data_IF_130779554390
#
_entry.id   IF_130779554390
#
_cell.length_a   1.000
_cell.length_b   1.000
_cell.length_c   1.000
_cell.angle_alpha   90.00
_cell.angle_beta   90.00
_cell.angle_gamma   90.00
#
_symmetry.space_group_name_H-M   'P 1'
#
loop_
_entity.id
_entity.type
_entity.pdbx_description
1 polymer ?
#
# COMPACT_ATOMS: atom_id res chain seq x y z
N UNK A 1 13.38 -30.45 -3.44
CA UNK A 1 14.06 -29.66 -2.44
C UNK A 1 13.27 -29.79 -1.08
N UNK A 2 14.07 -30.62 -0.37
CA UNK A 2 13.46 -30.54 1.23
C UNK A 2 13.78 -29.03 1.77
N UNK A 3 12.60 -28.65 2.38
CA UNK A 3 12.86 -27.33 3.00
C UNK A 3 13.23 -27.26 4.33
N UNK A 4 14.39 -26.66 4.39
CA UNK A 4 14.76 -26.58 5.73
C UNK A 4 14.07 -25.44 6.37
N UNK A 5 13.23 -25.81 7.15
CA UNK A 5 12.11 -24.33 7.97
C UNK A 5 12.94 -24.07 8.94
N UNK A 6 13.81 -24.74 9.57
CA UNK A 6 14.41 -24.78 11.09
C UNK A 6 15.69 -23.35 10.71
N UNK A 7 15.86 -22.73 9.29
CA UNK A 7 16.19 -21.52 9.56
C UNK A 7 15.81 -19.91 9.26
N UNK A 8 14.66 -20.18 9.41
CA UNK A 8 13.24 -19.47 9.31
C UNK A 8 12.94 -18.60 10.80
N UNK A 9 13.16 -17.48 10.64
CA UNK A 9 12.42 -16.87 12.13
C UNK A 9 11.00 -16.60 12.32
N UNK A 10 10.39 -16.73 11.30
CA UNK A 10 8.88 -16.60 11.20
C UNK A 10 8.34 -18.41 11.77
N UNK A 11 8.71 -19.32 11.25
CA UNK A 11 9.00 -20.83 11.75
C UNK A 11 9.46 -21.43 12.92
N UNK A 12 10.45 -20.14 13.58
CA UNK A 12 11.14 -20.52 15.32
C UNK A 12 10.07 -20.96 16.19
N UNK A 13 10.18 -21.33 17.19
CA UNK A 13 9.17 -20.99 18.65
C UNK A 13 9.30 -19.50 19.51
N UNK A 14 8.51 -19.20 19.91
CA UNK A 14 8.63 -17.60 20.61
C UNK A 14 8.70 -17.99 21.91
N UNK A 15 9.81 -17.86 22.74
CA UNK A 15 10.28 -18.03 24.27
C UNK A 15 9.20 -17.63 24.95
N UNK A 16 8.40 -16.78 24.79
CA UNK A 16 7.71 -15.71 25.66
C UNK A 16 6.48 -15.97 25.18
N UNK A 17 6.27 -17.03 24.61
CA UNK A 17 4.55 -17.70 24.43
C UNK A 17 4.34 -19.19 24.80
N UNK A 18 5.98 -19.74 25.28
CA UNK A 18 6.01 -21.09 25.14
C UNK A 18 4.86 -22.09 26.11
N UNK A 19 4.43 -21.55 27.12
CA UNK A 19 3.83 -21.98 27.96
C UNK A 19 1.69 -21.36 27.55
N UNK A 20 2.02 -20.53 26.62
CA UNK A 20 0.41 -19.56 26.45
C UNK A 20 -0.65 -20.59 26.86
N UNK A 21 -1.01 -21.64 26.07
CA UNK A 21 -2.43 -22.58 26.53
C UNK A 21 -2.42 -22.66 27.81
N UNK A 22 -1.15 -22.71 28.92
CA UNK A 22 -1.99 -22.76 29.92
C UNK A 22 -1.95 -21.18 30.95
N UNK A 23 -2.22 -20.24 30.01
CA UNK A 23 -2.33 -18.82 30.86
C UNK A 23 -3.64 -19.02 30.66
N UNK A 24 -4.10 -17.87 31.80
CA UNK A 24 -5.35 -17.29 31.84
C UNK A 24 -5.44 -16.65 30.90
N UNK A 25 -7.01 -15.97 30.26
CA UNK A 25 -6.97 -15.36 29.13
C UNK A 25 -6.54 -13.57 29.05
N UNK A 26 -6.37 -13.16 30.44
CA UNK A 26 -5.70 -11.90 30.53
C UNK A 26 -4.76 -12.01 30.03
N UNK A 27 -3.85 -12.90 31.07
CA UNK A 27 -2.33 -13.06 30.58
C UNK A 27 -1.98 -13.35 29.33
N UNK A 28 -2.75 -14.45 28.75
CA UNK A 28 -2.63 -14.44 26.99
C UNK A 28 -2.45 -13.75 25.91
N UNK A 29 -3.50 -12.71 26.31
CA UNK A 29 -3.77 -11.41 25.46
C UNK A 29 -2.67 -10.48 26.08
N UNK A 30 -2.19 -10.43 27.06
CA UNK A 30 -1.19 -9.63 27.86
C UNK A 30 0.72 -9.95 26.63
N UNK A 31 0.71 -11.51 26.43
CA UNK A 31 2.07 -11.92 25.72
C UNK A 31 1.48 -11.61 24.25
N UNK A 32 0.26 -11.66 23.83
CA UNK A 32 0.01 -11.23 22.18
C UNK A 32 0.83 -10.07 22.02
N UNK A 33 -0.10 -9.02 23.40
CA UNK A 33 0.01 -7.51 22.79
C UNK A 33 1.38 -7.36 22.99
N UNK A 34 2.06 -7.64 24.03
CA UNK A 34 3.33 -7.24 24.37
C UNK A 34 4.68 -7.75 23.10
N UNK A 35 3.99 -8.63 22.10
CA UNK A 35 4.84 -9.24 21.11
C UNK A 35 4.23 -8.50 19.75
N UNK A 36 2.92 -7.61 19.87
CA UNK A 36 2.50 -7.03 18.60
C UNK A 36 3.27 -5.66 18.74
N UNK A 37 3.29 -4.94 19.99
CA UNK A 37 4.40 -4.13 20.06
C UNK A 37 5.42 -3.81 19.33
N UNK A 38 6.61 -5.05 18.72
CA UNK A 38 7.57 -5.24 18.21
C UNK A 38 7.39 -4.54 16.76
N UNK A 39 6.23 -4.88 16.55
CA UNK A 39 6.03 -4.79 14.92
C UNK A 39 6.10 -3.49 14.29
N UNK A 40 6.08 -1.99 14.88
CA UNK A 40 5.55 -1.17 14.48
C UNK A 40 7.80 -0.50 14.06
N UNK A 41 8.57 -1.25 15.31
CA UNK A 41 9.68 -0.43 15.49
C UNK A 41 10.61 -1.82 14.40
N UNK A 42 10.09 -2.95 14.24
CA UNK A 42 10.77 -3.67 12.71
C UNK A 42 10.34 -3.08 11.67
N UNK A 43 9.07 -2.19 11.23
CA UNK A 43 9.11 -1.69 10.55
C UNK A 43 10.06 -0.17 10.88
N UNK A 44 9.79 0.18 11.01
CA UNK A 44 10.79 1.32 11.06
C UNK A 44 12.20 1.33 11.34
N UNK A 45 12.75 -0.32 11.60
CA UNK A 45 13.76 -0.04 10.95
C UNK A 45 14.35 -0.18 9.03
N UNK A 46 13.19 0.24 8.38
CA UNK A 46 13.20 -0.76 7.01
C UNK A 46 12.75 0.82 6.41
N UNK A 47 12.28 1.74 7.04
CA UNK A 47 12.01 2.95 6.32
C UNK A 47 12.97 3.44 4.90
N UNK A 48 13.81 3.25 5.18
CA UNK A 48 15.23 3.54 3.54
C UNK A 48 14.55 3.00 2.35
N UNK A 49 14.40 1.44 2.40
CA UNK A 49 13.65 1.06 1.70
C UNK A 49 12.35 1.14 1.57
N UNK A 50 11.52 1.40 2.37
CA UNK A 50 10.02 2.28 2.04
C UNK A 50 10.06 3.10 0.92
N UNK A 51 10.98 4.10 1.57
CA UNK A 51 11.16 5.63 0.75
C UNK A 51 11.37 5.24 -0.34
N UNK A 52 12.95 4.10 -0.71
CA UNK A 52 13.11 4.06 -2.06
C UNK A 52 11.57 3.42 -2.87
N UNK A 53 11.10 2.60 -2.33
CA UNK A 53 10.18 2.07 -2.81
C UNK A 53 9.15 3.26 -3.38
N UNK A 54 8.52 4.05 -2.71
CA UNK A 54 7.48 5.20 -2.78
C UNK A 54 8.07 6.08 -3.71
N UNK A 55 9.28 6.17 -3.83
CA UNK A 55 9.86 6.68 -4.71
C UNK A 55 9.58 6.67 -6.13
N UNK A 56 9.98 4.95 -6.30
CA UNK A 56 9.57 4.04 -7.97
C UNK A 56 8.33 4.08 -8.25
N UNK A 57 7.15 4.35 -7.12
CA UNK A 57 5.93 3.80 -7.25
C UNK A 57 5.62 5.53 -7.79
N UNK A 58 5.77 6.91 -7.07
CA UNK A 58 5.24 7.86 -7.53
C UNK A 58 6.40 8.08 -9.32
N UNK A 59 7.02 7.83 -9.35
CA UNK A 59 7.98 7.60 -10.58
C UNK A 59 6.68 7.15 -11.59
N UNK A 60 7.21 5.77 -11.27
CA UNK A 60 5.95 5.23 -12.36
C UNK A 60 4.05 5.45 -12.79
N UNK A 61 3.48 6.04 -11.40
CA UNK A 61 2.35 6.79 -11.76
C UNK A 61 2.63 7.99 -12.65
N UNK A 62 3.66 8.91 -12.24
CA UNK A 62 3.96 10.00 -12.96
C UNK A 62 4.46 9.75 -14.84
N UNK A 63 4.87 8.37 -14.84
CA UNK A 63 5.05 7.60 -16.13
C UNK A 63 3.46 7.24 -16.99
N UNK A 64 2.73 7.14 -16.11
CA UNK A 64 1.27 6.55 -16.48
C UNK A 64 1.28 4.83 -16.21
N UNK A 65 2.47 4.19 -15.75
CA UNK A 65 2.85 2.96 -15.06
C UNK A 65 1.67 3.05 -13.79
N UNK A 66 1.60 1.64 -13.23
CA UNK A 66 0.94 0.85 -12.08
C UNK A 66 1.83 0.39 -10.85
N UNK A 67 1.25 0.78 -9.77
CA UNK A 67 1.46 -0.58 -8.94
C UNK A 67 0.90 -1.47 -8.70
N UNK A 68 1.54 -2.74 -8.37
CA UNK A 68 0.74 -4.28 -8.71
C UNK A 68 1.24 -4.77 -7.38
N UNK A 69 0.71 -4.78 -6.66
CA UNK A 69 0.94 -6.03 -5.34
C UNK A 69 0.71 -7.74 -5.96
N UNK A 70 1.59 -8.30 -5.57
CA UNK A 70 1.25 -9.97 -5.69
C UNK A 70 1.43 -10.83 -4.60
N UNK A 71 1.03 -11.56 -4.16
CA UNK A 71 1.09 -12.27 -2.89
C UNK A 71 0.17 -13.59 -2.66
N UNK A 72 0.71 -14.53 -1.67
CA UNK A 72 -1.09 -15.74 -1.36
C UNK A 72 -1.35 -15.73 -0.43
N UNK A 73 -2.63 -16.15 -0.04
CA UNK A 73 -3.31 -16.48 1.53
C UNK A 73 -3.28 -14.75 2.02
N UNK A 74 -2.79 -14.42 3.18
CA UNK A 74 -2.64 -13.65 4.28
C UNK A 74 -2.04 -12.31 3.25
N UNK A 75 -0.51 -12.30 2.53
CA UNK A 75 -0.09 -11.71 2.01
C UNK A 75 -0.80 -11.00 0.91
N UNK A 76 -1.12 -12.12 0.03
CA UNK A 76 -2.41 -11.54 -1.10
C UNK A 76 -3.31 -10.74 -0.68
N UNK A 77 -4.28 -11.31 0.18
CA UNK A 77 -5.36 -10.35 0.79
C UNK A 77 -5.17 -9.10 0.93
N UNK A 78 -3.64 -8.57 1.98
CA UNK A 78 -3.35 -7.52 2.30
C UNK A 78 -3.11 -6.56 1.42
N UNK A 79 -2.36 -6.87 0.02
CA UNK A 79 -2.30 -6.12 -0.86
C UNK A 79 -4.00 -6.20 -1.47
N UNK A 80 -4.65 -6.92 -1.50
CA UNK A 80 -5.96 -6.15 -2.34
C UNK A 80 -6.58 -5.69 -1.73
N UNK A 81 -6.44 -5.47 0.15
CA UNK A 81 -7.20 -4.57 0.75
C UNK A 81 -6.52 -3.17 0.32
N UNK A 82 -5.28 -2.87 0.42
CA UNK A 82 -4.56 -1.71 0.28
C UNK A 82 -5.01 -0.99 -1.23
N UNK A 83 -5.17 -2.28 -1.99
CA UNK A 83 -5.16 -1.68 -3.72
C UNK A 83 -6.41 -1.11 -3.52
N UNK A 84 -7.70 -1.60 -3.07
CA UNK A 84 -9.09 -1.42 -2.59
C UNK A 84 -9.75 -0.17 -2.31
N UNK A 85 -8.37 0.61 -1.39
CA UNK A 85 -8.86 1.89 -0.57
C UNK A 85 -8.22 2.73 -1.41
N UNK A 86 -7.40 2.95 -2.50
CA UNK A 86 -7.26 3.73 -2.91
C UNK A 86 -7.90 4.37 -4.18
N UNK A 87 -9.22 3.75 -4.96
CA UNK A 87 -10.04 4.65 -5.53
C UNK A 87 -10.96 5.86 -4.49
N UNK A 88 -11.89 5.16 -3.03
CA UNK A 88 -12.37 5.87 -2.54
C UNK A 88 -12.03 7.01 -1.79
N UNK A 89 -10.31 6.81 -1.28
CA UNK A 89 -9.62 7.71 -0.40
C UNK A 89 -9.03 8.91 -1.51
N UNK A 90 -8.60 8.42 -2.73
CA UNK A 90 -7.86 9.30 -3.29
C UNK A 90 -8.18 9.76 -4.57
N UNK A 91 -9.48 9.08 -4.97
CA UNK A 91 -10.09 9.07 -6.51
C UNK A 91 -9.34 9.19 -7.46
N UNK A 92 -8.42 7.25 -7.16
CA UNK A 92 -7.66 6.90 -8.23
C UNK A 92 -8.58 6.34 -9.33
N UNK A 93 -7.78 6.33 -10.39
CA UNK A 93 -8.64 4.91 -11.48
C UNK A 93 -8.25 3.29 -10.54
N UNK A 94 -9.41 2.56 -10.55
CA UNK A 94 -9.00 1.24 -9.86
C UNK A 94 -7.78 0.66 -10.70
N UNK A 95 -7.40 0.90 -11.77
CA UNK A 95 -6.29 -0.24 -12.04
C UNK A 95 -4.86 0.43 -12.10
N UNK A 96 -4.98 2.02 -10.86
CA UNK A 96 -3.86 2.48 -10.74
C UNK A 96 -2.96 1.66 -9.35
N UNK A 97 -3.31 0.93 -8.74
CA UNK A 97 -2.94 0.19 -7.35
C UNK A 97 -4.05 -1.22 -7.59
N UNK A 98 -3.11 -2.46 -7.82
CA UNK A 98 -3.66 -3.76 -8.59
C UNK A 98 -3.20 -4.94 -7.29
N UNK A 99 -4.15 -5.55 -6.78
CA UNK A 99 -3.56 -6.77 -5.84
C UNK A 99 -4.09 -7.73 -6.52
N UNK A 100 -2.44 -8.70 -6.45
CA UNK A 100 -2.90 -10.13 -6.93
C UNK A 100 -2.78 -11.33 -6.13
N UNK A 101 -3.69 -12.13 -6.19
CA UNK A 101 -3.38 -13.12 -5.18
C UNK A 101 -3.70 -14.80 -5.64
N UNK A 102 -2.33 -15.41 -5.14
CA UNK A 102 -2.36 -16.84 -5.81
C UNK A 102 -3.44 -17.40 -6.12
N UNK A 103 -4.24 -18.31 -6.40
CA UNK A 103 -5.59 -18.54 -7.03
C UNK A 103 -6.55 -17.72 -7.34
N UNK A 104 -6.22 -16.51 -7.49
CA UNK A 104 -7.34 -15.75 -7.99
C UNK A 104 -8.62 -15.36 -7.40
N UNK A 105 -9.83 -14.58 -7.43
CA UNK A 105 -10.37 -13.83 -6.75
C UNK A 105 -10.95 -15.18 -5.64
N UNK A 106 -11.21 -15.93 -6.02
CA UNK A 106 -11.75 -17.10 -4.80
C UNK A 106 -10.69 -17.09 -3.77
N UNK A 107 -9.47 -17.04 -4.04
CA UNK A 107 -8.23 -16.83 -2.98
C UNK A 107 -8.54 -16.31 -1.86
N UNK A 108 -9.26 -15.13 -2.42
CA UNK A 108 -9.68 -14.02 -1.17
C UNK A 108 -10.75 -14.69 0.09
N UNK A 109 -11.88 -15.49 -0.13
CA UNK A 109 -12.44 -16.02 0.60
C UNK A 109 -12.51 -17.51 0.98
N UNK A 110 -11.47 -18.23 0.54
CA UNK A 110 -11.30 -19.25 0.89
C UNK A 110 -9.81 -19.74 0.24
N UNK A 111 -9.01 -20.29 1.15
CA UNK A 111 -7.55 -21.08 0.70
C UNK A 111 -7.98 -21.59 -0.33
N UNK A 112 -6.76 -21.34 -1.15
CA UNK A 112 -6.91 -22.23 -2.81
C UNK A 112 -5.69 -23.04 -2.34
N UNK A 113 -5.76 -24.83 -2.43
CA UNK A 113 -4.34 -25.12 -1.97
C UNK A 113 -3.52 -25.32 -3.36
N UNK A 114 -1.91 -25.11 -3.08
CA UNK A 114 -0.85 -25.28 -4.40
C UNK A 114 -0.94 -24.11 -4.85
N UNK A 115 -1.98 -23.08 -5.02
CA UNK A 115 -1.45 -22.36 -5.59
C UNK A 115 -0.38 -21.13 -5.20
N UNK A 116 0.20 -20.98 -4.28
CA UNK A 116 1.12 -20.27 -3.65
C UNK A 116 2.45 -21.15 -4.33
N UNK A 117 2.27 -22.52 -4.30
CA UNK A 117 3.66 -23.44 -5.42
C UNK A 117 3.79 -23.36 -6.99
N UNK A 118 2.96 -22.30 -7.39
CA UNK A 118 2.50 -22.30 -8.82
C UNK A 118 3.62 -20.82 -9.40
N UNK A 119 5.26 -21.12 -9.63
CA UNK A 119 5.95 -19.83 -10.22
C UNK A 119 5.24 -19.47 -11.63
N UNK A 120 4.94 -20.50 -12.17
CA UNK A 120 4.24 -19.77 -13.76
C UNK A 120 2.99 -19.23 -13.90
N UNK A 121 1.76 -19.71 -12.92
CA UNK A 121 0.93 -18.73 -12.49
C UNK A 121 1.18 -17.40 -12.26
N UNK A 122 2.41 -16.86 -10.94
CA UNK A 122 2.53 -15.88 -11.03
C UNK A 122 3.33 -14.91 -12.48
N UNK A 123 3.84 -15.25 -13.26
CA UNK A 123 4.51 -15.19 -14.45
C UNK A 123 3.22 -14.42 -15.52
N UNK A 124 2.13 -15.40 -15.52
CA UNK A 124 0.96 -15.80 -16.08
C UNK A 124 0.38 -14.66 -15.63
N UNK A 125 -0.42 -14.68 -14.42
CA UNK A 125 -1.15 -13.68 -14.22
C UNK A 125 -0.47 -11.54 -14.05
N UNK A 126 0.33 -11.71 -14.72
CA UNK A 126 1.48 -10.23 -14.70
C UNK A 126 1.25 -10.11 -16.44
N UNK A 127 1.48 -11.08 -16.94
CA UNK A 127 1.27 -10.69 -18.57
C UNK A 127 0.00 -10.90 -18.67
N UNK A 128 -0.98 -11.25 -18.07
CA UNK A 128 -2.56 -10.62 -17.97
C UNK A 128 -2.48 -9.63 -18.13
N UNK A 129 -2.12 -8.48 -17.35
CA UNK A 129 -2.29 -6.87 -16.86
C UNK A 129 -1.21 -6.19 -17.87
N UNK A 130 -0.85 -7.24 -18.77
CA UNK A 130 -0.21 -6.43 -20.20
C UNK A 130 1.06 -5.59 -19.01
N UNK A 131 1.71 -6.20 -18.30
CA UNK A 131 2.67 -5.22 -17.79
C UNK A 131 3.91 -4.64 -18.06
N UNK A 132 4.23 -3.33 -18.03
CA UNK A 132 5.61 -2.57 -18.66
C UNK A 132 6.32 -2.37 -17.73
N UNK A 133 7.60 -1.90 -18.37
CA UNK A 133 8.91 -1.45 -17.55
C UNK A 133 8.28 0.00 -16.74
N UNK A 134 7.45 0.94 -17.01
CA UNK A 134 7.03 1.68 -16.52
C UNK A 134 6.41 1.31 -14.47
N UNK A 135 5.88 0.26 -14.95
CA UNK A 135 5.46 -0.73 -13.53
C UNK A 135 6.10 -0.48 -12.72
N UNK A 136 5.52 -0.99 -11.35
CA UNK A 136 6.47 -1.38 -9.84
C UNK A 136 5.40 -2.56 -9.53
N UNK A 137 6.25 -3.59 -9.37
CA UNK A 137 5.84 -5.31 -9.02
C UNK A 137 6.16 -5.26 -6.84
N UNK A 138 5.71 -5.03 -6.24
CA UNK A 138 6.07 -5.40 -5.01
C UNK A 138 5.33 -6.42 -4.92
N UNK A 139 6.01 -7.86 -4.72
CA UNK A 139 6.43 -9.62 -4.07
C UNK A 139 5.82 -9.02 -2.39
N UNK A 140 4.73 -10.03 -1.87
CA UNK A 140 4.23 -9.94 -0.51
C UNK A 140 4.18 -11.23 0.26
N UNK A 141 5.36 -11.98 0.77
CA UNK A 141 5.28 -12.93 1.45
C UNK A 141 6.45 -13.38 2.71
N UNK A 142 5.50 -13.52 4.05
CA UNK A 142 6.08 -13.49 5.06
C UNK A 142 7.36 -14.33 4.88
N UNK A 143 7.59 -15.62 4.54
CA UNK A 143 8.64 -16.60 4.15
C UNK A 143 9.63 -16.29 3.64
N UNK A 144 9.35 -15.11 2.80
CA UNK A 144 10.08 -14.91 1.25
C UNK A 144 10.71 -15.61 0.73
N UNK A 145 9.95 -16.71 0.23
CA UNK A 145 10.49 -17.37 -0.96
C UNK A 145 9.08 -17.88 -1.39
N UNK A 146 7.77 -17.41 -1.13
CA UNK A 146 6.37 -17.83 -1.91
C UNK A 146 6.74 -18.19 -3.46
N UNK A 147 6.86 -19.50 -4.32
CA UNK A 147 7.37 -20.00 -5.95
C UNK A 147 6.20 -18.90 -6.58
N UNK A 148 5.14 -18.55 -6.51
CA UNK A 148 4.18 -17.79 -7.01
C UNK A 148 4.95 -16.28 -6.96
N UNK A 149 4.98 -15.87 -6.15
CA UNK A 149 5.72 -14.60 -5.54
C UNK A 149 7.02 -14.37 -6.72
N UNK A 150 7.94 -15.23 -6.05
CA UNK A 150 8.91 -15.23 -7.17
C UNK A 150 9.19 -14.94 -9.06
N UNK A 151 8.23 -16.00 -9.08
CA UNK A 151 7.93 -16.23 -10.45
C UNK A 151 7.41 -15.01 -11.20
N UNK A 152 6.26 -14.08 -10.26
CA UNK A 152 6.35 -12.70 -10.86
C UNK A 152 6.83 -12.11 -10.74
N UNK A 153 8.07 -12.02 -9.51
CA UNK A 153 9.09 -11.06 -9.35
C UNK A 153 10.93 -11.18 -10.84
N UNK A 154 10.71 -12.46 -11.06
CA UNK A 154 11.60 -12.21 -12.32
C UNK A 154 10.78 -12.01 -13.39
N UNK A 155 9.58 -12.77 -13.92
CA UNK A 155 9.23 -12.32 -14.87
C UNK A 155 8.81 -9.93 -14.87
N UNK A 156 9.02 -9.75 -13.85
CA UNK A 156 8.92 -8.50 -13.68
C UNK A 156 9.90 -7.73 -13.95
N UNK A 157 11.03 -8.23 -13.73
CA UNK A 157 12.22 -7.75 -13.48
C UNK A 157 12.92 -8.03 -15.07
N UNK A 158 12.26 -9.41 -15.58
CA UNK A 158 12.56 -9.58 -17.12
C UNK A 158 12.13 -8.44 -18.58
N UNK A 159 11.21 -7.83 -18.16
CA UNK A 159 10.51 -6.92 -18.79
C UNK A 159 11.37 -5.85 -18.31
N UNK A 160 11.84 -4.89 -17.58
CA UNK A 160 12.79 -3.81 -16.70
C UNK A 160 11.49 -3.25 -15.81
N UNK A 161 10.75 -4.06 -15.43
CA UNK A 161 9.63 -3.28 -14.72
C UNK A 161 10.58 -3.10 -13.06
N UNK A 162 10.09 -2.31 -12.14
CA UNK A 162 10.81 -1.45 -11.26
C UNK A 162 10.27 -2.93 -9.82
N UNK A 163 11.17 -3.51 -9.02
CA UNK A 163 10.57 -4.89 -8.76
C UNK A 163 11.41 -4.42 -7.30
N UNK A 164 9.91 -4.11 -5.76
CA UNK A 164 10.31 -4.75 -4.67
C UNK A 164 9.76 -5.73 -4.16
N UNK A 165 10.68 -6.60 -2.80
CA UNK A 165 10.13 -7.42 -1.42
C UNK A 165 9.35 -7.18 -0.47
N UNK A 166 8.12 -8.09 -0.07
CA UNK A 166 7.97 -7.41 1.53
C UNK A 166 8.21 -8.96 2.35
N UNK A 167 8.94 -9.55 3.09
CA UNK A 167 8.99 -10.44 3.80
C UNK A 167 10.14 -9.87 5.27
N UNK A 168 9.69 -11.46 6.13
CA UNK A 168 10.17 -10.95 7.58
C UNK A 168 10.91 -12.07 7.90
N UNK A 169 11.53 -12.19 7.27
CA UNK A 169 12.96 -13.13 7.46
C UNK A 169 14.01 -12.60 6.37
N UNK A 170 15.65 -12.38 7.10
CA UNK A 170 16.89 -11.72 6.48
C UNK A 170 16.94 -12.87 5.66
N UNK A 171 17.72 -12.69 4.49
CA UNK A 171 18.33 -13.28 3.41
C UNK A 171 17.72 -14.42 2.89
N UNK A 172 16.27 -13.80 2.53
CA UNK A 172 15.54 -14.70 2.00
C UNK A 172 15.35 -14.73 0.21
N UNK A 173 14.63 -15.97 -0.67
CA UNK A 173 15.16 -15.54 -1.97
C UNK A 173 14.06 -14.78 -2.83
N UNK A 174 13.19 -13.87 -2.26
CA UNK A 174 12.58 -12.70 -2.93
C UNK A 174 13.67 -11.90 -2.55
N UNK A 175 14.39 -11.94 -1.88
CA UNK A 175 14.84 -9.86 -1.37
C UNK A 175 16.33 -10.28 -2.43
N UNK A 176 16.51 -11.35 -2.19
CA UNK A 176 17.74 -11.46 -4.04
C UNK A 176 17.14 -11.79 -5.20
N UNK A 177 16.09 -11.72 -5.22
CA UNK A 177 15.28 -11.54 -6.85
C UNK A 177 14.90 -10.09 -6.98
N UNK A 178 14.32 -9.27 -5.96
CA UNK A 178 14.36 -7.71 -5.88
C UNK A 178 15.06 -6.85 -6.16
N UNK A 179 15.21 -5.89 -6.68
CA UNK A 179 15.62 -4.72 -6.87
C UNK A 179 15.77 -3.54 -5.38
N UNK A 180 15.05 -3.75 -4.53
CA UNK A 180 14.57 -3.31 -3.36
C UNK A 180 14.06 -4.61 -2.48
N UNK A 181 14.63 -5.02 -1.28
CA UNK A 181 14.39 -5.82 -0.55
C UNK A 181 13.72 -4.96 0.69
N UNK A 182 12.45 -5.09 1.51
CA UNK A 182 12.04 -4.55 2.56
C UNK A 182 11.82 -5.78 3.56
N UNK A 183 12.53 -5.64 4.76
CA UNK A 183 12.53 -6.80 5.61
C UNK A 183 12.25 -6.24 7.08
N UNK A 184 10.93 -6.47 7.17
CA UNK A 184 10.48 -6.01 9.00
C UNK A 184 10.43 -7.01 9.24
N UNK A 185 12.02 -7.67 10.47
CA UNK A 185 12.27 -8.60 11.15
C UNK A 185 11.49 -9.02 12.56
N UNK A 186 10.08 -9.24 12.30
CA UNK A 186 9.21 -9.00 13.42
C UNK A 186 9.41 -10.35 15.07
N UNK A 187 10.84 -11.17 14.88
CA UNK A 187 10.95 -12.15 15.28
C UNK A 187 9.86 -13.43 15.20
N UNK A 188 9.91 -14.52 15.82
CA UNK A 188 9.12 -15.60 16.01
C UNK A 188 7.57 -15.13 16.22
N UNK A 189 6.72 -16.07 15.81
CA UNK A 189 5.34 -15.75 16.63
C UNK A 189 4.63 -16.25 17.66
N UNK A 190 3.87 -15.87 18.27
CA UNK A 190 3.16 -16.34 19.56
C UNK A 190 2.30 -17.49 19.82
N UNK A 191 2.02 -18.23 18.23
CA UNK A 191 1.46 -19.36 17.42
C UNK A 191 2.62 -19.53 16.43
N UNK A 192 4.13 -20.73 16.81
CA UNK A 192 4.60 -20.46 15.74
C UNK A 192 4.06 -20.91 14.51
N UNK A 193 4.84 -20.06 13.38
CA UNK A 193 4.06 -20.44 12.10
C UNK A 193 3.17 -19.81 11.74
N UNK A 194 2.31 -19.24 12.49
CA UNK A 194 1.06 -18.35 12.34
C UNK A 194 1.57 -16.62 11.76
N UNK A 195 2.09 -16.97 10.60
CA UNK A 195 2.55 -15.82 10.16
C UNK A 195 1.28 -14.46 9.70
N UNK A 196 0.59 -14.34 10.06
CA UNK A 196 -0.62 -13.97 9.53
C UNK A 196 -1.00 -12.90 11.15
N UNK A 197 -0.29 -12.95 11.95
CA UNK A 197 0.00 -12.19 13.22
C UNK A 197 1.24 -11.38 12.90
N UNK A 198 1.60 -11.26 13.60
CA UNK A 198 3.04 -10.02 13.67
C UNK A 198 3.63 -9.75 12.02
N UNK A 199 3.57 -10.91 11.10
CA UNK A 199 4.15 -10.93 10.22
C UNK A 199 3.24 -9.69 8.74
N UNK A 200 1.83 -10.07 9.31
CA UNK A 200 1.19 -9.50 8.08
C UNK A 200 0.53 -8.28 9.01
N UNK A 201 0.80 -8.24 10.12
CA UNK A 201 0.73 -6.81 10.84
C UNK A 201 1.75 -5.86 9.94
N UNK A 202 2.93 -6.25 9.64
CA UNK A 202 4.07 -5.76 9.53
C UNK A 202 4.00 -5.10 7.56
N UNK A 203 3.17 -6.31 7.55
CA UNK A 203 2.94 -6.04 5.80
C UNK A 203 1.68 -5.11 5.21
N UNK A 204 0.96 -4.98 6.05
CA UNK A 204 -0.23 -3.96 6.40
C UNK A 204 0.26 -2.54 6.60
N UNK A 205 1.13 -2.66 7.38
CA UNK A 205 1.74 -1.13 7.71
C UNK A 205 3.04 -0.45 6.89
N UNK A 206 3.64 -1.82 6.05
CA UNK A 206 4.39 -1.35 4.96
C UNK A 206 3.44 -0.81 3.97
N UNK A 207 2.39 -1.68 2.91
CA UNK A 207 1.62 -1.41 2.38
C UNK A 207 1.07 -0.21 2.59
N UNK A 208 0.63 0.23 3.69
CA UNK A 208 -0.06 1.77 3.98
C UNK A 208 0.50 2.84 3.42
N UNK A 209 2.23 2.57 3.96
CA UNK A 209 3.31 3.26 4.00
C UNK A 209 3.57 3.72 2.75
N UNK A 210 3.50 2.43 1.78
CA UNK A 210 3.79 2.46 0.17
C UNK A 210 2.58 3.63 -0.53
N UNK A 211 1.44 3.29 -0.27
CA UNK A 211 0.30 3.74 -1.03
C UNK A 211 0.20 4.96 -0.52
N UNK A 212 0.19 5.27 0.65
CA UNK A 212 -0.23 6.91 0.88
C UNK A 212 0.97 7.82 1.00
N UNK A 213 2.00 6.90 1.06
CA UNK A 213 3.34 7.71 0.60
C UNK A 213 3.71 8.30 -0.86
N UNK A 214 3.06 7.41 -1.56
CA UNK A 214 3.07 7.52 -3.16
C UNK A 214 1.81 8.61 -3.57
N UNK A 215 0.45 8.55 -2.83
CA UNK A 215 -0.25 9.17 -3.33
C UNK A 215 -0.07 10.85 -2.80
N UNK A 216 0.57 10.81 -1.51
CA UNK A 216 1.09 11.84 -0.85
C UNK A 216 1.91 12.76 -1.92
N UNK A 217 3.17 12.08 -2.68
CA UNK A 217 4.31 12.48 -3.67
C UNK A 217 3.43 12.65 -4.81
N UNK A 218 2.01 12.26 -5.39
CA UNK A 218 1.50 13.04 -6.19
C UNK A 218 0.68 13.78 -6.02
N UNK A 219 0.23 14.66 -5.19
CA UNK A 219 -0.25 15.73 -4.56
C UNK A 219 -1.61 15.65 -4.65
N UNK A 220 -1.75 14.47 -3.98
CA UNK A 220 -3.60 13.87 -3.42
C UNK A 220 -3.89 14.48 -2.01
N UNK A 221 -3.27 14.91 -1.82
CA UNK A 221 -2.84 15.89 0.18
C UNK A 221 -2.54 17.27 -0.06
N UNK A 222 -3.38 17.75 0.83
CA UNK A 222 -2.89 19.22 0.85
C UNK A 222 -2.76 19.60 2.63
N UNK A 223 -1.30 19.57 2.86
CA UNK A 223 -1.06 18.86 4.65
C UNK A 223 -1.13 18.01 4.45
N UNK A 224 -2.20 17.46 5.95
CA UNK A 224 -2.55 16.40 5.75
C UNK A 224 -4.68 15.90 5.59
N UNK A 225 -4.78 16.69 4.68
CA UNK A 225 -6.54 16.43 4.05
C UNK A 225 -6.17 15.34 2.75
N UNK A 226 -7.22 14.97 2.13
CA UNK A 226 -7.24 14.52 1.42
C UNK A 226 -8.31 15.01 0.32
N UNK A 227 -7.20 15.95 -0.58
CA UNK A 227 -8.08 16.78 -1.41
C UNK A 227 -8.75 16.01 -2.64
N UNK A 228 -8.51 14.85 -3.13
CA UNK A 228 -9.05 14.62 -3.89
C UNK A 228 -10.14 13.31 -3.89
N UNK A 229 -10.73 13.51 -2.33
CA UNK A 229 -11.99 12.37 -2.23
C UNK A 229 -12.94 12.40 -3.24
N UNK A 230 -13.55 11.09 -3.99
CA UNK A 230 -14.94 11.40 -4.86
C UNK A 230 -15.97 11.60 -3.53
N UNK A 231 -17.13 12.18 -4.06
CA UNK A 231 -18.21 12.48 -2.80
C UNK A 231 -19.26 11.48 -3.63
N UNK A 232 -19.08 9.86 -3.39
CA UNK A 232 -20.15 8.87 -3.92
C UNK A 232 -21.26 8.81 -2.74
N UNK A 233 -21.59 9.42 -1.51
CA UNK A 233 -22.43 9.47 -0.83
C UNK A 233 -22.20 10.82 -0.04
N UNK A 234 -23.31 11.10 0.71
CA UNK A 234 -23.83 12.13 1.99
C UNK A 234 -22.89 12.88 2.72
N UNK A 235 -22.32 11.57 3.43
CA UNK A 235 -20.74 11.80 4.03
C UNK A 235 -19.90 12.31 3.63
N UNK A 236 -19.52 11.63 2.19
CA UNK A 236 -18.01 11.99 1.40
C UNK A 236 -18.47 13.91 1.12
N UNK A 237 -19.66 14.02 0.60
CA UNK A 237 -20.13 15.46 0.26
C UNK A 237 -20.05 16.61 1.55
N UNK A 238 -20.28 15.92 2.68
CA UNK A 238 -20.22 16.58 3.80
C UNK A 238 -18.77 16.85 3.90
N UNK A 239 -17.63 15.55 3.75
CA UNK A 239 -16.55 15.76 4.13
C UNK A 239 -15.69 16.54 3.12
N UNK A 240 -15.98 16.79 1.65
CA UNK A 240 -15.45 17.55 0.92
C UNK A 240 -15.57 18.97 1.45
N UNK A 241 -16.77 19.80 1.56
CA UNK A 241 -17.09 20.92 2.72
C UNK A 241 -16.27 21.25 3.74
N UNK A 242 -15.77 20.16 4.37
CA UNK A 242 -15.24 20.79 5.58
C UNK A 242 -13.33 20.22 5.31
N UNK A 243 -13.15 19.63 4.83
CA UNK A 243 -11.82 20.08 3.65
C UNK A 243 -11.49 20.84 3.29
N UNK A 244 -12.41 21.94 2.35
CA UNK A 244 -12.12 23.15 1.58
C UNK A 244 -12.33 23.88 2.98
N UNK A 245 -13.12 24.10 3.96
CA UNK A 245 -13.12 24.95 5.12
C UNK A 245 -11.87 24.59 5.62
N UNK A 246 -11.32 23.55 6.28
CA UNK A 246 -9.82 23.41 7.06
C UNK A 246 -9.03 23.77 5.84
N UNK A 247 -8.82 23.74 5.12
CA UNK A 247 -7.42 24.29 3.87
C UNK A 247 -7.89 25.50 3.72
N UNK A 248 -8.61 26.51 3.73
CA UNK A 248 -9.10 27.65 3.09
C UNK A 248 -9.09 28.39 4.45
N UNK A 249 -9.83 27.83 5.97
CA UNK A 249 -10.20 29.42 6.65
C UNK A 249 -11.37 29.81 6.38
N UNK A 250 -12.31 29.55 5.21
CA UNK A 250 -13.53 30.62 4.48
C UNK A 250 -14.80 29.52 5.54
N UNK A 251 -15.94 30.73 5.17
CA UNK A 251 -16.99 29.85 5.84
C UNK A 251 -17.44 28.81 5.20
N UNK A 252 -18.50 28.12 6.03
CA UNK A 252 -18.91 26.79 4.99
C UNK A 252 -20.12 27.19 3.59
N UNK A 253 -20.42 28.68 3.80
CA UNK A 253 -21.11 28.69 2.76
C UNK A 253 -20.52 29.36 1.75
N UNK A 254 -19.17 29.69 1.70
CA UNK A 254 -17.95 29.89 0.86
C UNK A 254 -17.62 28.79 0.17
N UNK A 255 -17.34 27.83 0.93
CA UNK A 255 -16.57 26.72 0.25
C UNK A 255 -17.85 25.69 -0.08
N UNK A 256 -18.90 25.97 -0.20
CA UNK A 256 -20.31 25.01 -1.06
C UNK A 256 -19.97 25.86 -1.87
N UNK A 257 -20.34 27.09 -1.64
CA UNK A 257 -20.47 28.11 -3.60
C UNK A 257 -19.11 27.57 -4.24
N UNK A 258 -17.97 27.58 -3.97
CA UNK A 258 -16.78 26.93 -4.76
C UNK A 258 -16.60 26.05 -5.38
N UNK A 259 -17.21 24.84 -4.30
CA UNK A 259 -17.48 23.50 -4.50
C UNK A 259 -18.41 23.04 -5.76
N UNK A 260 -19.55 23.93 -5.57
CA UNK A 260 -20.74 24.54 -6.68
C UNK A 260 -19.83 24.78 -7.95
N UNK A 261 -19.40 25.51 -7.87
CA UNK A 261 -18.73 26.50 -9.41
C UNK A 261 -17.96 25.12 -10.33
N UNK A 262 -17.12 24.18 -9.61
CA UNK A 262 -16.24 23.42 -9.80
C UNK A 262 -16.43 22.03 -9.58
N UNK A 263 -17.68 21.59 -10.00
CA UNK A 263 -18.29 20.19 -10.23
C UNK A 263 -17.57 19.15 -8.71
N UNK A 264 -17.64 20.19 -7.27
CA UNK A 264 -17.64 19.34 -6.35
C UNK A 264 -15.66 19.08 -6.10
N UNK A 265 -15.10 19.57 -7.14
CA UNK A 265 -13.22 19.13 -7.14
C UNK A 265 -12.38 19.99 -5.90
N UNK A 266 -12.06 19.65 -5.07
CA UNK A 266 -11.63 20.12 -3.49
C UNK A 266 -10.64 20.86 -4.12
N UNK A 267 -9.59 20.46 -4.82
CA UNK A 267 -8.77 21.21 -5.03
C UNK A 267 -8.87 22.38 -5.83
N UNK A 268 -9.52 22.42 -6.76
CA UNK A 268 -10.44 23.51 -7.78
C UNK A 268 -10.70 24.67 -6.85
N UNK A 269 -11.79 24.07 -5.65
CA UNK A 269 -12.31 24.71 -4.72
C UNK A 269 -11.68 25.40 -3.87
N UNK A 270 -10.36 24.76 -3.31
CA UNK A 270 -8.91 25.55 -2.27
C UNK A 270 -8.53 26.16 -3.33
N UNK A 271 -7.93 26.50 -4.59
CA UNK A 271 -7.44 27.30 -5.21
C UNK A 271 -8.15 28.42 -5.63
N UNK A 272 -9.32 28.32 -5.68
CA UNK A 272 -10.36 29.47 -6.35
C UNK A 272 -10.50 30.39 -4.92
N UNK A 273 -10.72 29.99 -3.82
CA UNK A 273 -10.87 30.69 -2.43
C UNK A 273 -9.08 31.32 -2.32
N UNK A 274 -8.25 30.48 -2.34
CA UNK A 274 -6.74 30.88 -1.33
C UNK A 274 -6.12 32.01 -2.70
N UNK A 275 -6.00 31.80 -3.76
CA UNK A 275 -5.81 32.67 -5.06
C UNK A 275 -6.42 33.70 -5.60
N UNK A 276 -7.96 33.57 -4.76
CA UNK A 276 -8.84 34.18 -5.92
C UNK A 276 -9.03 34.39 -7.33
N UNK A 277 -9.08 33.13 -7.59
CA UNK A 277 -9.61 32.68 -9.25
C UNK A 277 -10.87 32.32 -9.24
N UNK A 278 -11.23 32.01 -10.67
CA UNK A 278 -12.47 31.19 -11.34
C UNK A 278 -12.25 30.21 -11.21
N UNK A 279 -12.99 28.80 -11.45
CA UNK A 279 -12.97 27.62 -11.66
C UNK A 279 -12.36 27.02 -12.81
N UNK A 280 -12.55 28.05 -13.45
CA UNK A 280 -11.35 27.67 -15.66
C UNK A 280 -10.17 28.29 -15.21
N UNK A 281 -10.09 29.09 -14.25
CA UNK A 281 -8.57 29.66 -13.81
C UNK A 281 -7.97 28.55 -13.14
N UNK A 282 -8.62 28.61 -12.10
CA UNK A 282 -7.94 27.50 -10.86
C UNK A 282 -7.75 25.94 -11.73
N UNK A 283 -8.16 25.77 -12.12
CA UNK A 283 -8.37 23.87 -12.92
C UNK A 283 -7.51 24.32 -13.90
N UNK A 284 -7.21 25.15 -14.90
CA UNK A 284 -6.05 25.38 -15.88
C UNK A 284 -4.80 25.53 -15.22
N UNK A 285 -4.26 26.63 -13.59
CA UNK A 285 -3.63 26.73 -13.01
C UNK A 285 -3.21 25.02 -12.30
N UNK A 286 -3.93 24.67 -11.55
CA UNK A 286 -3.72 23.52 -11.29
C UNK A 286 -3.03 21.95 -12.14
N UNK A 287 -3.35 21.87 -13.22
CA UNK A 287 -3.16 21.57 -14.45
C UNK A 287 -1.46 21.75 -15.04
N UNK A 288 -1.83 22.92 -14.98
CA UNK A 288 0.21 23.27 -15.44
C UNK A 288 0.93 23.26 -14.31
N UNK A 289 0.72 22.66 -13.10
CA UNK A 289 1.51 22.62 -11.76
C UNK A 289 1.07 20.95 -11.59
N UNK A 290 0.66 19.93 -12.47
CA UNK A 290 0.69 18.66 -12.13
C UNK A 290 -0.43 18.12 -11.17
N UNK A 291 -1.69 19.29 -10.72
CA UNK A 291 -2.50 18.53 -10.06
C UNK A 291 -1.90 19.17 -7.86
N UNK A 292 -0.68 19.64 -8.44
CA UNK A 292 -0.15 20.30 -7.05
C UNK A 292 -0.89 21.74 -6.23
N UNK A 293 -1.35 22.07 -5.47
CA UNK A 293 -2.29 22.99 -5.11
C UNK A 293 -1.04 24.16 -4.28
N UNK A 294 0.14 23.23 -3.42
CA UNK A 294 1.42 24.50 -3.41
C UNK A 294 1.71 25.13 -3.99
N UNK A 295 2.69 24.35 -5.16
CA UNK A 295 2.83 25.02 -6.22
C UNK A 295 1.73 25.38 -7.33
N UNK A 296 0.69 25.28 -7.61
CA UNK A 296 0.00 26.51 -7.69
C UNK A 296 -0.60 27.26 -7.37
N UNK A 297 -0.38 27.53 -5.89
CA UNK A 297 -0.60 29.02 -4.90
C UNK A 297 0.77 29.65 -4.83
N UNK A 298 2.31 28.83 -5.12
CA UNK A 298 3.64 29.56 -5.46
C UNK A 298 3.76 30.23 -7.20
N UNK A 299 2.75 30.80 -7.41
CA UNK A 299 2.87 31.15 -8.48
C UNK A 299 4.24 32.14 -8.93
N UNK A 300 5.57 31.76 -9.50
CA UNK A 300 6.62 32.69 -9.23
C UNK A 300 7.23 32.52 -11.21
#
# INVERSE_FOLDING_TARGET
MKIDLSRLVTESRNPASAEIDTLSTIEMLQVINEEDQKVALAVKAVLPQIAKTVDAITQAFANGGHLVYMGAGTSGRLGILDASECPPTYGTHPDMVIGLIAGGHQAILKAVENAEDDAQMGQDDLKALHLTSHDVVVGIAASGRTPYVLGGLEYAKSIGATTASIACNPECAMAKAADIAILPIVGAEVVTGSSRMKAGTAQKLVLNMLTTGAMIRSGKVFGNLMVDVEATNAKLIQRQTNIVVEATGASKEEAERALNACDRHCKTAILMILADLDAEQAKSRLAAHNGFIRAALNNN
#
